data_IF_374172106069
#
_entry.id   IF_374172106069
#
_cell.length_a   1.000
_cell.length_b   1.000
_cell.length_c   1.000
_cell.angle_alpha   90.00
_cell.angle_beta   90.00
_cell.angle_gamma   90.00
#
_symmetry.space_group_name_H-M   'P 1'
#
loop_
_entity.id
_entity.type
_entity.pdbx_description
1 polymer ?
#
# COMPACT_ATOMS: atom_id res chain seq x y z
N UNK A 1 2.82 30.52 5.06
CA UNK A 1 3.92 30.70 3.86
C UNK A 1 4.72 30.36 4.70
N UNK A 2 5.64 29.22 4.92
CA UNK A 2 7.46 28.57 5.44
C UNK A 2 7.90 29.30 4.64
N UNK A 3 8.99 30.30 4.41
CA UNK A 3 9.14 31.40 3.66
C UNK A 3 10.89 31.43 3.10
N UNK A 4 11.10 30.29 3.72
CA UNK A 4 12.83 30.11 3.82
C UNK A 4 13.21 28.76 4.13
N UNK A 5 14.33 28.21 2.81
CA UNK A 5 15.35 27.15 2.93
C UNK A 5 16.61 27.71 3.75
N UNK A 6 16.64 26.59 4.61
CA UNK A 6 17.78 26.83 5.23
C UNK A 6 19.17 26.83 4.55
N UNK A 7 20.07 27.19 5.19
CA UNK A 7 21.62 27.26 4.14
C UNK A 7 21.88 25.52 4.26
N UNK A 8 21.79 24.59 4.62
CA UNK A 8 21.83 23.18 4.32
C UNK A 8 21.42 22.52 3.09
N UNK A 9 19.67 23.23 2.84
CA UNK A 9 19.39 23.18 1.41
C UNK A 9 19.51 23.73 0.63
N UNK A 10 20.23 24.95 0.37
CA UNK A 10 21.24 25.74 -0.26
C UNK A 10 22.30 24.78 -0.81
N UNK A 11 23.00 23.77 -0.10
CA UNK A 11 24.28 22.91 -0.45
C UNK A 11 23.77 21.83 -1.04
N UNK A 12 22.58 21.94 -1.17
CA UNK A 12 22.03 20.28 -1.38
C UNK A 12 22.01 20.39 -3.10
N UNK A 13 23.39 18.99 -3.41
CA UNK A 13 23.16 18.87 -4.97
C UNK A 13 22.05 17.55 -5.33
N UNK A 14 21.32 17.81 -6.21
CA UNK A 14 20.35 16.64 -6.45
C UNK A 14 21.28 15.70 -7.93
N UNK A 15 21.36 14.75 -7.58
CA UNK A 15 21.67 13.64 -8.18
C UNK A 15 20.97 13.42 -9.46
N UNK A 16 21.78 13.24 -10.35
CA UNK A 16 21.47 13.41 -11.62
C UNK A 16 20.27 12.11 -12.41
N UNK A 17 19.90 11.16 -11.33
CA UNK A 17 18.97 10.49 -11.49
C UNK A 17 17.39 10.61 -11.01
N UNK A 18 17.36 11.65 -10.13
CA UNK A 18 16.39 12.12 -9.60
C UNK A 18 15.61 13.18 -10.43
N UNK A 19 14.46 12.93 -10.77
CA UNK A 19 13.13 13.62 -10.94
C UNK A 19 12.39 13.60 -9.92
N UNK A 20 11.54 14.78 -10.34
CA UNK A 20 10.41 15.23 -9.74
C UNK A 20 8.88 15.48 -10.18
N UNK A 21 9.01 14.49 -11.32
CA UNK A 21 8.20 14.14 -12.28
C UNK A 21 7.15 13.25 -11.70
N UNK A 22 6.15 13.49 -11.78
CA UNK A 22 4.81 12.66 -10.96
C UNK A 22 5.21 11.29 -11.93
N UNK A 23 5.09 10.06 -11.01
CA UNK A 23 4.71 8.89 -11.28
C UNK A 23 3.66 8.69 -11.73
N UNK A 24 3.87 7.82 -13.34
CA UNK A 24 2.66 7.85 -14.41
C UNK A 24 2.23 6.72 -13.62
N UNK A 25 0.53 7.26 -14.32
CA UNK A 25 -0.55 6.79 -13.96
C UNK A 25 -0.98 5.45 -13.93
N UNK A 26 -1.55 4.49 -12.81
CA UNK A 26 -1.55 3.45 -12.57
C UNK A 26 -2.44 2.96 -14.08
N UNK A 27 -1.52 1.91 -14.46
CA UNK A 27 -2.33 1.07 -15.77
C UNK A 27 -4.28 0.50 -15.52
N UNK A 28 -4.94 0.90 -15.85
CA UNK A 28 -6.05 -0.04 -15.73
C UNK A 28 -6.11 -1.23 -16.06
N UNK A 29 -5.98 -2.18 -14.90
CA UNK A 29 -5.86 -3.73 -15.02
C UNK A 29 -7.44 -4.07 -14.88
N UNK A 30 -7.69 -4.95 -15.58
CA UNK A 30 -8.87 -5.85 -15.66
C UNK A 30 -9.18 -6.46 -14.13
N UNK A 31 -10.26 -5.83 -13.42
CA UNK A 31 -10.57 -6.49 -12.20
C UNK A 31 -10.82 -8.34 -11.89
N UNK A 32 -11.41 -8.60 -13.31
CA UNK A 32 -11.70 -10.13 -13.35
C UNK A 32 -10.99 -10.81 -14.17
N UNK A 33 -9.70 -10.34 -14.73
CA UNK A 33 -8.24 -10.88 -14.96
C UNK A 33 -7.58 -12.11 -14.25
N UNK A 34 -8.49 -12.95 -14.37
CA UNK A 34 -7.81 -14.23 -13.41
C UNK A 34 -8.80 -14.91 -12.45
N UNK A 35 -9.96 -14.73 -12.61
CA UNK A 35 -11.41 -15.36 -11.83
C UNK A 35 -11.96 -15.88 -13.06
N UNK A 36 -12.83 -17.42 -12.15
CA UNK A 36 -13.39 -17.09 -11.05
C UNK A 36 -12.15 -17.63 -9.99
N UNK A 37 -11.74 -16.84 -8.62
CA UNK A 37 -11.51 -17.51 -7.70
C UNK A 37 -12.50 -17.69 -6.94
N UNK A 38 -12.30 -19.68 -6.86
CA UNK A 38 -13.54 -20.43 -5.82
C UNK A 38 -13.74 -19.12 -4.46
N UNK A 39 -14.73 -19.34 -4.36
CA UNK A 39 -15.17 -18.31 -3.30
C UNK A 39 -14.51 -18.82 -1.87
N UNK A 40 -13.67 -18.52 -1.41
CA UNK A 40 -12.43 -18.30 0.36
C UNK A 40 -13.37 -19.64 0.76
N UNK A 41 -13.43 -20.35 0.99
CA UNK A 41 -14.14 -21.21 2.26
C UNK A 41 -14.78 -19.83 3.41
N UNK A 42 -16.08 -20.12 3.66
CA UNK A 42 -16.23 -19.32 4.67
C UNK A 42 -15.88 -19.70 5.86
N UNK A 43 -14.78 -18.74 6.56
CA UNK A 43 -14.20 -19.48 7.43
C UNK A 43 -14.96 -19.23 8.96
N UNK A 44 -15.53 -20.17 9.25
CA UNK A 44 -16.53 -19.86 10.32
C UNK A 44 -15.04 -20.42 11.74
N UNK A 45 -14.60 -19.08 11.98
CA UNK A 45 -13.83 -18.18 13.05
C UNK A 45 -14.58 -18.51 14.27
N UNK A 46 -13.43 -18.80 15.33
CA UNK A 46 -13.46 -18.46 16.30
C UNK A 46 -15.09 -19.38 17.33
N UNK A 47 -14.42 -20.44 17.55
CA UNK A 47 -15.46 -21.46 18.23
C UNK A 47 -15.16 -21.13 19.82
N UNK A 48 -16.02 -20.87 20.64
CA UNK A 48 -15.87 -20.67 21.62
C UNK A 48 -16.40 -21.53 22.85
N UNK A 49 -15.82 -22.29 23.77
CA UNK A 49 -16.02 -23.08 24.81
C UNK A 49 -15.65 -22.83 25.88
N UNK A 50 -16.75 -22.61 26.67
CA UNK A 50 -16.29 -22.16 28.35
C UNK A 50 -15.91 -20.48 28.50
N UNK A 51 -16.22 -19.69 27.12
CA UNK A 51 -16.09 -18.35 27.36
C UNK A 51 -14.32 -18.18 26.71
N UNK A 52 -13.67 -19.31 26.46
CA UNK A 52 -12.46 -19.51 25.38
C UNK A 52 -12.34 -19.33 24.05
N UNK A 53 -11.87 -18.78 23.16
CA UNK A 53 -12.20 -18.82 21.94
C UNK A 53 -10.94 -19.60 21.23
N UNK A 54 -11.55 -21.03 20.33
CA UNK A 54 -10.97 -21.67 19.97
C UNK A 54 -10.65 -21.72 17.98
N UNK A 55 -9.44 -21.24 17.36
CA UNK A 55 -9.13 -21.70 16.16
C UNK A 55 -7.71 -22.54 15.57
N UNK A 56 -8.23 -22.93 14.73
CA UNK A 56 -6.86 -23.75 14.11
C UNK A 56 -5.81 -23.33 13.19
#
# INVERSE_FOLDING_TARGET
MTKQKSDAAKQFTKPAHWTNDPVPAPKQVDPLKGEPKELSPTRYGDWEKNGIAWDF
#
